data_IF_227309104251
#
_entry.id   IF_227309104251
#
_cell.length_a   1.000
_cell.length_b   1.000
_cell.length_c   1.000
_cell.angle_alpha   90.00
_cell.angle_beta   90.00
_cell.angle_gamma   90.00
#
_symmetry.space_group_name_H-M   'P 1'
#
loop_
_entity.id
_entity.type
_entity.pdbx_description
1 polymer ?
#
# COMPACT_ATOMS: atom_id res chain seq x y z
N UNK A 1 -8.19 -5.33 -0.56
CA UNK A 1 -8.83 -6.91 -1.10
C UNK A 1 -9.64 -7.88 -0.14
N UNK A 2 -9.24 -8.51 0.91
CA UNK A 2 -10.07 -9.32 1.67
C UNK A 2 -11.48 -8.91 2.24
N UNK A 3 -11.07 -7.32 2.44
CA UNK A 3 -12.47 -6.24 2.53
C UNK A 3 -13.55 -6.36 2.03
N UNK A 4 -13.17 -6.08 0.53
CA UNK A 4 -14.03 -5.93 -0.54
C UNK A 4 -14.24 -7.53 -1.20
N UNK A 5 -13.67 -8.54 -0.74
CA UNK A 5 -14.05 -9.72 -1.45
C UNK A 5 -14.89 -9.85 -0.30
N UNK A 6 -15.20 -10.13 0.10
CA UNK A 6 -16.33 -10.40 1.82
C UNK A 6 -17.26 -9.32 1.88
N UNK A 7 -17.27 -7.78 1.40
CA UNK A 7 -18.51 -7.42 1.77
C UNK A 7 -19.00 -6.59 0.81
N UNK A 8 -18.29 -6.31 -0.22
CA UNK A 8 -18.65 -5.90 -1.69
C UNK A 8 -19.00 -7.06 -2.86
N UNK A 9 -18.36 -8.51 -2.87
CA UNK A 9 -18.43 -9.23 -3.87
C UNK A 9 -19.09 -10.28 -3.01
N UNK A 10 -19.44 -10.63 -1.54
CA UNK A 10 -19.84 -11.80 -0.41
C UNK A 10 -19.12 -13.04 -1.11
N UNK A 11 -17.75 -12.70 -1.59
CA UNK A 11 -17.39 -14.29 -1.64
C UNK A 11 -16.84 -14.62 -0.66
N UNK A 12 -16.73 -16.59 -0.44
CA UNK A 12 -15.97 -16.86 0.43
C UNK A 12 -14.69 -17.45 -0.18
N UNK A 13 -13.62 -17.61 0.76
CA UNK A 13 -12.62 -17.43 0.36
C UNK A 13 -11.26 -18.12 1.44
N UNK A 14 -10.90 -19.11 1.67
CA UNK A 14 -9.67 -19.48 1.77
C UNK A 14 -8.22 -18.89 1.70
N UNK A 15 -7.54 -18.47 2.56
CA UNK A 15 -6.48 -17.22 2.77
C UNK A 15 -5.58 -17.82 2.86
N UNK A 16 -4.29 -17.78 1.82
CA UNK A 16 -3.18 -18.45 1.89
C UNK A 16 -2.08 -17.59 2.56
N UNK A 17 -1.03 -17.45 3.25
CA UNK A 17 0.00 -15.84 3.47
C UNK A 17 1.37 -16.87 3.22
N UNK A 18 2.05 -16.52 1.66
CA UNK A 18 2.96 -17.06 1.17
C UNK A 18 4.44 -15.68 1.42
N UNK A 19 4.14 -14.94 2.01
CA UNK A 19 5.18 -13.84 2.55
C UNK A 19 5.33 -13.02 1.62
N UNK A 20 5.80 -12.76 0.31
CA UNK A 20 6.31 -12.09 -0.45
C UNK A 20 5.36 -11.93 -1.78
N UNK A 21 5.57 -10.72 -2.57
CA UNK A 21 4.60 -10.59 -3.89
C UNK A 21 4.89 -11.81 -4.54
N UNK A 22 6.17 -11.66 -4.76
CA UNK A 22 6.66 -12.34 -5.72
C UNK A 22 6.03 -14.36 -5.70
N UNK A 23 6.50 -14.36 -4.16
CA UNK A 23 5.49 -15.98 -3.89
C UNK A 23 3.78 -15.91 -4.56
N UNK A 24 3.31 -14.89 -3.97
CA UNK A 24 1.77 -14.69 -3.99
C UNK A 24 1.71 -14.78 -5.89
N UNK A 25 2.55 -14.13 -6.77
CA UNK A 25 2.59 -14.37 -8.17
C UNK A 25 2.85 -15.50 -8.74
N UNK A 26 4.02 -16.38 -8.32
CA UNK A 26 4.39 -17.60 -8.84
C UNK A 26 2.98 -18.84 -8.07
N UNK A 27 2.54 -18.98 -6.71
CA UNK A 27 1.59 -19.71 -6.48
C UNK A 27 0.42 -19.27 -7.65
N UNK A 28 -0.19 -18.23 -8.44
CA UNK A 28 -1.36 -17.78 -8.82
C UNK A 28 -1.20 -18.94 -10.60
N UNK A 29 0.67 -18.39 -10.82
CA UNK A 29 0.98 -18.58 -11.66
C UNK A 29 1.31 -20.19 -12.23
N UNK A 30 1.66 -20.94 -10.92
CA UNK A 30 1.84 -22.48 -10.71
C UNK A 30 0.30 -23.15 -10.52
N UNK A 31 -1.10 -22.42 -10.69
CA UNK A 31 -2.39 -23.01 -10.12
C UNK A 31 -2.40 -23.63 -8.66
N UNK A 32 -1.82 -23.31 -7.88
CA UNK A 32 -1.67 -23.44 -6.52
C UNK A 32 -2.57 -22.13 -5.98
N UNK A 33 -2.96 -21.35 -6.37
CA UNK A 33 -3.80 -20.54 -5.96
C UNK A 33 -4.43 -19.95 -7.30
N UNK A 34 -5.68 -20.06 -6.52
CA UNK A 34 -7.09 -19.26 -7.64
C UNK A 34 -6.65 -17.68 -7.98
N UNK A 35 -6.53 -17.08 -7.16
CA UNK A 35 -6.17 -15.69 -7.30
C UNK A 35 -5.36 -15.48 -6.28
N UNK A 36 -4.34 -14.12 -6.26
CA UNK A 36 -3.40 -13.54 -5.43
C UNK A 36 -3.59 -12.34 -5.42
N UNK A 37 -3.51 -11.62 -4.33
CA UNK A 37 -3.26 -9.98 -3.98
C UNK A 37 -1.68 -9.51 -4.08
N UNK A 38 -1.62 -8.32 -4.23
CA UNK A 38 -0.60 -7.26 -4.47
C UNK A 38 -0.86 -6.37 -4.79
N UNK A 39 0.31 -5.38 -4.82
CA UNK A 39 0.40 -4.10 -5.66
C UNK A 39 0.53 -3.80 -7.01
N UNK A 40 -0.02 -3.01 -7.61
CA UNK A 40 0.22 -2.83 -9.19
C UNK A 40 1.89 -2.83 -9.03
N UNK A 41 2.75 -2.00 -8.26
CA UNK A 41 4.12 -1.56 -9.23
C UNK A 41 4.61 -2.97 -8.57
N UNK A 42 4.71 -3.96 -7.91
CA UNK A 42 5.21 -5.46 -7.50
C UNK A 42 4.41 -6.20 -8.75
N UNK A 43 3.77 -6.09 -8.80
CA UNK A 43 2.87 -6.85 -10.53
C UNK A 43 3.88 -6.51 -11.97
N UNK A 44 4.17 -5.07 -11.81
CA UNK A 44 4.96 -4.85 -13.04
C UNK A 44 6.48 -4.75 -13.20
N UNK A 45 6.78 -5.01 -12.08
CA UNK A 45 8.10 -5.65 -11.75
C UNK A 45 8.56 -7.04 -11.94
N UNK A 46 7.67 -7.51 -12.37
CA UNK A 46 7.79 -9.00 -13.11
C UNK A 46 8.38 -9.40 -14.21
N UNK A 47 9.13 -10.35 -13.67
CA UNK A 47 9.77 -11.04 -15.65
C UNK A 47 8.64 -10.90 -16.53
N UNK A 48 8.62 -10.62 -17.94
CA UNK A 48 7.51 -10.66 -18.69
C UNK A 48 6.67 -11.92 -18.62
N UNK A 49 7.43 -12.81 -18.54
CA UNK A 49 7.56 -14.62 -18.26
C UNK A 49 5.55 -15.20 -16.65
N UNK A 50 6.32 -13.94 -16.06
CA UNK A 50 4.92 -14.19 -15.04
C UNK A 50 4.21 -13.39 -15.05
N UNK A 51 4.86 -12.12 -15.59
CA UNK A 51 3.52 -11.10 -15.90
C UNK A 51 2.04 -11.88 -16.89
N UNK A 52 2.99 -12.26 -17.88
CA UNK A 52 2.18 -11.97 -18.94
C UNK A 52 1.15 -13.27 -18.91
N UNK A 53 1.73 -13.97 -17.78
CA UNK A 53 0.22 -14.94 -17.70
C UNK A 53 -0.36 -15.01 -16.77
N UNK A 54 -0.56 -13.31 -16.09
CA UNK A 54 -1.55 -12.84 -14.88
C UNK A 54 -2.50 -12.12 -15.77
N UNK A 55 -3.72 -11.88 -15.24
CA UNK A 55 -4.77 -11.02 -15.43
C UNK A 55 -4.86 -10.30 -14.39
N UNK A 56 -5.32 -9.02 -14.08
CA UNK A 56 -6.32 -8.30 -13.39
C UNK A 56 -6.93 -8.38 -13.53
N UNK A 57 -7.67 -8.75 -12.48
CA UNK A 57 -9.28 -8.93 -12.21
C UNK A 57 -9.84 -8.77 -11.39
N UNK A 58 -9.55 -7.68 -10.63
CA UNK A 58 -10.12 -6.53 -9.41
C UNK A 58 -8.76 -5.60 -9.05
N UNK A 59 -9.29 -4.65 -8.92
CA UNK A 59 -8.14 -3.16 -8.42
C UNK A 59 -8.84 -2.66 -7.16
N UNK A 60 -8.73 -2.94 -6.39
CA UNK A 60 -9.01 -2.11 -5.12
C UNK A 60 -9.68 -0.62 -5.02
N UNK A 61 -10.43 -0.35 -3.99
CA UNK A 61 -10.63 1.33 -3.70
C UNK A 61 -9.21 2.07 -3.79
N UNK A 62 -8.91 2.96 -4.09
CA UNK A 62 -7.65 3.26 -4.14
C UNK A 62 -7.75 4.11 -2.57
N UNK A 63 -6.52 4.49 -1.37
CA UNK A 63 -6.46 4.89 -0.44
C UNK A 63 -5.53 5.75 -0.53
N UNK A 64 -5.45 6.48 0.92
CA UNK A 64 -4.70 7.72 1.09
C UNK A 64 -2.85 7.15 1.11
N UNK A 65 -2.14 7.52 0.58
CA UNK A 65 -0.55 7.34 0.38
C UNK A 65 -0.24 6.88 1.98
N UNK A 66 1.04 6.69 2.38
CA UNK A 66 1.35 6.51 3.44
C UNK A 66 1.86 8.19 4.07
N UNK A 67 1.68 8.15 5.34
CA UNK A 67 1.79 9.67 5.76
C UNK A 67 2.99 9.40 6.68
N UNK A 68 3.39 10.29 7.03
CA UNK A 68 4.67 10.86 7.91
C UNK A 68 3.81 10.86 9.05
N UNK A 69 3.95 9.70 10.23
CA UNK A 69 3.86 9.88 11.51
C UNK A 69 4.14 10.50 12.04
N UNK A 70 4.03 11.28 13.64
CA UNK A 70 4.82 11.70 14.60
C UNK A 70 4.39 10.83 16.14
N UNK A 71 5.47 10.67 16.90
CA UNK A 71 4.79 10.68 18.07
C UNK A 71 4.29 11.43 19.01
N UNK A 72 3.37 11.25 19.66
CA UNK A 72 3.11 12.33 20.90
C UNK A 72 3.90 13.41 21.68
N UNK A 73 5.20 12.79 21.95
CA UNK A 73 6.44 12.90 22.82
C UNK A 73 7.24 14.21 22.06
N UNK A 74 6.85 14.32 20.75
CA UNK A 74 7.78 15.11 19.82
C UNK A 74 6.80 16.08 20.13
N UNK A 75 7.89 17.44 20.26
CA UNK A 75 6.91 18.74 20.87
C UNK A 75 6.28 19.46 19.13
N UNK A 76 5.02 19.76 19.41
CA UNK A 76 4.42 20.18 18.30
C UNK A 76 5.35 21.21 17.52
N UNK A 77 6.03 21.97 17.80
CA UNK A 77 6.56 22.89 17.08
C UNK A 77 7.98 22.61 16.19
N UNK A 78 8.35 21.36 16.43
CA UNK A 78 9.71 20.81 15.76
C UNK A 78 9.11 19.82 14.71
N UNK A 79 7.80 18.73 15.05
CA UNK A 79 7.22 18.18 14.34
C UNK A 79 6.85 19.17 12.94
N UNK A 80 5.69 20.81 13.33
CA UNK A 80 5.78 21.35 12.26
C UNK A 80 7.21 21.70 11.35
N UNK A 81 8.08 22.39 12.10
CA UNK A 81 9.47 22.27 11.17
C UNK A 81 10.06 21.35 9.97
N UNK A 82 9.57 20.40 10.90
CA UNK A 82 10.36 18.97 9.73
C UNK A 82 9.08 18.80 8.60
N UNK A 83 8.00 18.74 9.13
CA UNK A 83 7.01 18.69 8.29
C UNK A 83 6.82 19.89 7.08
N UNK A 84 7.20 20.83 7.31
CA UNK A 84 7.63 22.28 6.31
C UNK A 84 8.68 22.54 5.70
N UNK A 85 9.94 21.60 6.23
CA UNK A 85 11.33 21.26 5.47
C UNK A 85 10.62 20.25 4.22
N UNK A 86 10.57 18.92 4.83
CA UNK A 86 9.78 17.82 3.67
C UNK A 86 9.19 18.52 2.41
N UNK A 87 8.11 19.33 3.05
CA UNK A 87 7.40 20.04 1.95
C UNK A 87 7.65 20.99 1.23
N UNK A 88 8.68 21.48 1.44
CA UNK A 88 9.51 22.81 0.80
C UNK A 88 10.81 22.00 -0.24
N UNK A 89 11.15 20.94 0.63
CA UNK A 89 11.84 20.01 -0.62
C UNK A 89 11.52 19.33 -1.97
N UNK A 90 9.86 19.01 -1.73
CA UNK A 90 9.08 18.73 -3.02
C UNK A 90 8.72 20.30 -3.79
N UNK A 91 9.28 21.61 -3.60
CA UNK A 91 9.25 22.59 -4.22
C UNK A 91 10.52 22.68 -5.18
N UNK A 92 11.48 22.40 -4.74
CA UNK A 92 12.70 22.23 -5.56
C UNK A 92 13.16 21.27 -6.58
N UNK A 93 14.07 21.29 -7.52
CA UNK A 93 14.13 20.28 -8.32
C UNK A 93 15.50 19.27 -7.56
N UNK A 94 16.19 20.11 -7.01
CA UNK A 94 17.27 19.37 -6.26
C UNK A 94 16.53 18.01 -5.11
N UNK A 95 15.51 19.08 -4.29
CA UNK A 95 14.59 18.24 -3.39
C UNK A 95 13.82 17.62 -3.81
N UNK A 96 13.17 17.30 -4.80
CA UNK A 96 12.47 16.49 -5.71
C UNK A 96 13.42 15.21 -5.95
N UNK A 97 14.25 15.50 -6.57
CA UNK A 97 15.86 14.01 -6.73
C UNK A 97 16.04 13.70 -5.28
N UNK A 98 16.26 14.41 -4.23
CA UNK A 98 16.79 13.56 -3.28
C UNK A 98 15.68 13.10 -2.36
N UNK A 99 14.40 13.12 -2.83
CA UNK A 99 13.13 12.41 -2.52
C UNK A 99 12.81 11.31 -3.33
N UNK A 100 12.72 11.89 -4.42
CA UNK A 100 13.18 10.24 -5.92
C UNK A 100 13.89 8.83 -5.51
N UNK A 101 15.06 9.63 -4.79
CA UNK A 101 15.52 7.98 -3.89
C UNK A 101 15.40 7.35 -2.72
N UNK A 102 14.05 7.76 -2.39
CA UNK A 102 13.36 7.28 -1.01
C UNK A 102 11.87 7.28 -1.57
N UNK A 103 11.57 6.24 -2.11
CA UNK A 103 10.17 6.26 -3.49
C UNK A 103 9.01 7.38 -2.58
N UNK A 104 9.41 8.27 -2.73
CA UNK A 104 8.26 9.88 -3.04
C UNK A 104 8.31 10.48 -4.27
N UNK A 105 7.60 9.97 -4.80
CA UNK A 105 6.95 11.14 -5.88
C UNK A 105 6.89 12.37 -6.25
N UNK A 106 6.06 12.68 -5.04
CA UNK A 106 5.37 13.88 -4.76
C UNK A 106 5.01 13.54 -2.70
N UNK A 107 5.54 15.16 -2.15
CA UNK A 107 5.26 14.94 -1.14
C UNK A 107 4.35 16.17 -0.83
N UNK A 108 3.59 16.15 0.47
CA UNK A 108 2.55 17.04 0.31
C UNK A 108 1.65 16.81 1.68
N UNK A 109 1.04 17.79 1.95
CA UNK A 109 -0.04 17.71 3.50
C UNK A 109 -1.00 16.52 3.58
N UNK A 110 -0.99 15.83 5.02
CA UNK A 110 -1.30 14.76 5.00
C UNK A 110 -2.73 14.59 6.49
N UNK A 111 -3.61 14.63 6.63
CA UNK A 111 -4.57 14.91 7.43
C UNK A 111 -5.17 13.39 7.94
N UNK A 112 -5.67 13.67 9.00
CA UNK A 112 -6.14 12.12 9.77
C UNK A 112 -7.52 11.76 8.83
N UNK A 113 -8.49 12.73 8.31
CA UNK A 113 -9.34 12.98 7.89
C UNK A 113 -8.81 11.63 6.29
N UNK A 114 -7.99 12.24 5.36
CA UNK A 114 -7.71 11.25 4.55
C UNK A 114 -8.06 9.57 4.67
N UNK A 115 -7.47 9.31 5.82
CA UNK A 115 -7.53 7.78 6.11
C UNK A 115 -8.88 7.49 7.02
N UNK A 116 -9.85 8.28 7.06
CA UNK A 116 -11.37 8.06 7.62
C UNK A 116 -11.57 6.77 6.83
N UNK A 117 -11.36 6.74 5.34
CA UNK A 117 -11.91 5.63 4.68
C UNK A 117 -11.31 3.93 5.59
N UNK A 118 -9.83 4.34 5.62
CA UNK A 118 -9.74 2.70 6.42
C UNK A 118 -10.16 2.56 7.36
N UNK A 119 -10.72 3.52 7.96
CA UNK A 119 -11.31 2.80 9.12
C UNK A 119 -12.44 2.43 9.09
N UNK A 120 -13.26 3.12 8.16
CA UNK A 120 -14.66 2.73 7.66
C UNK A 120 -14.75 1.48 6.94
N UNK A 121 -13.38 1.14 6.84
CA UNK A 121 -13.02 -0.59 6.05
C UNK A 121 -13.45 -1.70 7.10
N UNK A 122 -13.16 -1.25 8.81
CA UNK A 122 -13.42 -2.04 9.51
C UNK A 122 -12.37 -3.50 9.19
N UNK A 123 -10.84 -2.65 9.20
CA UNK A 123 -10.22 -4.22 8.35
C UNK A 123 -9.13 -4.57 9.72
N UNK A 124 -9.49 -4.53 11.18
CA UNK A 124 -9.41 -5.42 12.22
C UNK A 124 -9.59 -6.74 12.43
N UNK A 125 -11.24 -6.30 11.73
CA UNK A 125 -11.38 -8.09 11.65
C UNK A 125 -10.68 -8.66 10.68
N UNK A 126 -9.94 -8.59 10.05
CA UNK A 126 -9.11 -9.27 9.19
C UNK A 126 -7.72 -9.30 9.34
N UNK A 127 -7.13 -8.77 10.89
CA UNK A 127 -6.03 -9.43 11.58
C UNK A 127 -5.49 -10.60 11.83
N UNK A 128 -4.39 -11.07 11.41
CA UNK A 128 -4.11 -12.18 11.86
C UNK A 128 -2.80 -11.74 12.21
N UNK A 129 -3.19 -12.92 13.24
CA UNK A 129 -1.21 -12.62 14.23
C UNK A 129 -0.20 -13.65 13.54
N UNK A 130 0.83 -12.87 12.99
CA UNK A 130 1.69 -14.03 12.60
C UNK A 130 2.51 -13.85 13.93
N UNK A 131 2.26 -15.61 14.41
CA UNK A 131 3.09 -15.95 15.25
C UNK A 131 4.35 -16.54 14.17
#
# INVERSE_FOLDING_TARGET
MRQELTDKFKIEFSARYVKTHDSVYLNVLLGEAAAGGGVQKTLDRQKDKIRNHLKIIHTTTPVAPHPFAVHPRVPASVAEKVAKALIQMGQTDDGKQLLSQVPIKKIGEAHISDYQPLEEMGLDRFYVNQQ
#
